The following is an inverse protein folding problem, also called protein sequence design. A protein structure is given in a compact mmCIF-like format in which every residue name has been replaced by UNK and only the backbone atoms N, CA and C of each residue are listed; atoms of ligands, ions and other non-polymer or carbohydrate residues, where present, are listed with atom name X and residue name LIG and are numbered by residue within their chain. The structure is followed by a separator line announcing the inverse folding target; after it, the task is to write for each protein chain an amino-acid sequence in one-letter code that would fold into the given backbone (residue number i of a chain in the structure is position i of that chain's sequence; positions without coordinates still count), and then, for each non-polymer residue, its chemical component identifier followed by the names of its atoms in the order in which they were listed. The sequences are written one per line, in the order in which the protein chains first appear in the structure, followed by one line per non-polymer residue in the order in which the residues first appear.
data_IF_232913672105
#
_entry.id   IF_232913672105
#
_cell.length_a   1.000
_cell.length_b   1.000
_cell.length_c   1.000
_cell.angle_alpha   90.00
_cell.angle_beta   90.00
_cell.angle_gamma   90.00
#
_symmetry.space_group_name_H-M   'P 1'
#
loop_
_entity.id
_entity.type
_entity.pdbx_description
1 polymer ?
#
# COMPACT_ATOMS: atom_id res chain seq x y z
N UNK A 1 -16.58 17.50 5.17
CA UNK A 1 -16.49 18.39 6.24
C UNK A 1 -15.17 18.25 7.19
N UNK A 2 -15.36 17.17 7.80
CA UNK A 2 -14.04 17.18 8.67
C UNK A 2 -12.60 17.66 8.20
N UNK A 3 -12.02 17.18 7.54
CA UNK A 3 -10.79 16.96 7.17
C UNK A 3 -10.67 18.89 6.54
N UNK A 4 -11.96 19.63 5.92
CA UNK A 4 -12.15 21.03 6.12
C UNK A 4 -11.51 21.69 7.13
N UNK A 5 -12.23 21.39 8.41
CA UNK A 5 -11.93 21.94 9.78
C UNK A 5 -10.97 21.98 10.07
N UNK A 6 -10.27 20.19 9.72
CA UNK A 6 -8.49 20.33 10.40
C UNK A 6 -8.21 20.98 10.02
N UNK A 7 -8.09 21.59 8.15
CA UNK A 7 -7.07 21.98 8.01
C UNK A 7 -7.59 23.42 7.68
N UNK A 8 -8.60 24.14 8.16
CA UNK A 8 -8.80 25.52 8.35
C UNK A 8 -8.04 26.22 9.26
N UNK A 9 -8.65 25.09 10.67
CA UNK A 9 -7.49 25.40 12.29
C UNK A 9 -6.09 25.53 11.99
N UNK A 10 -5.44 24.62 10.95
CA UNK A 10 -3.96 24.46 11.13
C UNK A 10 -3.85 25.24 10.39
N UNK A 11 -4.38 25.79 9.57
CA UNK A 11 -4.22 27.11 8.20
C UNK A 11 -3.75 27.92 9.43
N UNK A 12 -4.70 28.56 10.47
CA UNK A 12 -4.51 29.21 11.36
C UNK A 12 -3.49 29.20 12.24
N UNK A 13 -2.66 28.05 12.65
CA UNK A 13 -1.94 27.63 13.94
C UNK A 13 -0.70 27.89 12.83
N UNK A 14 -0.03 28.73 12.39
CA UNK A 14 1.10 28.85 11.61
C UNK A 14 2.20 28.21 12.52
N UNK A 15 2.34 27.17 13.62
CA UNK A 15 3.52 27.18 13.48
C UNK A 15 4.00 25.74 13.08
N UNK A 16 5.22 25.96 13.10
CA UNK A 16 6.13 25.09 12.00
C UNK A 16 6.46 23.69 12.81
N UNK A 17 6.21 22.37 11.98
CA UNK A 17 6.09 21.22 12.44
C UNK A 17 5.88 20.04 11.64
N UNK A 18 6.92 19.48 10.57
CA UNK A 18 6.68 18.67 9.91
C UNK A 18 5.97 17.23 9.88
N UNK A 19 4.69 17.62 10.33
CA UNK A 19 3.62 16.32 10.51
C UNK A 19 2.46 16.19 9.63
N UNK A 20 2.35 14.97 8.67
CA UNK A 20 1.19 15.23 7.92
C UNK A 20 0.43 14.34 8.72
N UNK A 21 -1.08 14.54 8.81
CA UNK A 21 -2.16 13.59 8.84
C UNK A 21 -2.92 12.74 7.38
N UNK A 22 -3.44 11.73 8.12
CA UNK A 22 -4.41 10.90 6.83
C UNK A 22 -5.85 10.93 8.05
N UNK A 23 -6.89 11.37 7.24
CA UNK A 23 -8.07 11.09 7.87
C UNK A 23 -8.57 10.51 6.29
N UNK A 24 -9.69 9.43 7.27
CA UNK A 24 -10.11 8.48 6.66
C UNK A 24 -11.73 8.10 7.04
N UNK A 25 -12.68 8.65 5.90
CA UNK A 25 -14.34 8.30 6.50
C UNK A 25 -14.77 7.94 5.18
N UNK A 26 -16.42 7.99 5.20
CA UNK A 26 -16.99 7.49 4.49
C UNK A 26 -18.34 8.91 4.36
N UNK A 27 -18.36 9.69 3.00
CA UNK A 27 -19.43 10.75 3.28
C UNK A 27 -20.04 9.91 2.27
N UNK A 28 -21.62 10.26 2.68
CA UNK A 28 -22.79 9.65 1.55
C UNK A 28 -22.59 8.18 0.89
N UNK A 29 -22.03 7.58 1.83
CA UNK A 29 -21.76 6.09 1.20
C UNK A 29 -20.34 6.00 0.93
N UNK A 30 -19.90 7.20 -0.07
CA UNK A 30 -18.17 6.80 -0.47
C UNK A 30 -17.39 7.22 0.33
N UNK A 31 -16.25 5.77 0.11
CA UNK A 31 -15.07 6.01 0.97
C UNK A 31 -14.34 7.92 0.59
N UNK A 32 -13.88 8.14 1.57
CA UNK A 32 -12.96 9.90 1.60
C UNK A 32 -11.96 9.61 2.06
N UNK A 33 -10.66 10.14 1.51
CA UNK A 33 -9.29 9.90 1.88
C UNK A 33 -8.46 11.05 2.00
N UNK A 34 -8.02 11.82 2.96
CA UNK A 34 -7.93 13.16 2.79
C UNK A 34 -6.26 13.15 3.77
N UNK A 35 -5.40 13.58 2.71
CA UNK A 35 -4.00 14.36 3.49
C UNK A 35 -3.80 15.79 3.94
N UNK A 36 -3.40 15.90 5.08
CA UNK A 36 -3.43 17.30 5.34
C UNK A 36 -2.26 17.37 5.92
N UNK A 37 -2.07 18.43 5.56
CA UNK A 37 -0.32 18.73 6.34
C UNK A 37 -0.67 20.17 7.23
N UNK A 38 0.70 20.34 7.83
CA UNK A 38 0.50 21.31 9.03
C UNK A 38 0.43 22.85 8.84
N UNK A 39 0.82 22.48 7.42
CA UNK A 39 0.38 24.35 6.68
C UNK A 39 -1.44 24.00 6.69
N UNK A 40 -2.05 23.37 6.98
CA UNK A 40 -3.38 22.49 6.25
C UNK A 40 -3.73 23.20 4.62
N UNK A 41 -2.68 22.73 4.23
CA UNK A 41 -2.73 21.96 2.75
C UNK A 41 -3.61 20.39 2.86
N UNK A 42 -4.82 20.70 1.81
CA UNK A 42 -5.42 19.19 2.20
C UNK A 42 -5.70 18.48 0.63
N UNK A 43 -5.25 17.85 0.12
CA UNK A 43 -4.92 16.55 -1.09
C UNK A 43 -6.17 15.54 -0.74
N UNK A 44 -7.33 16.10 -1.64
CA UNK A 44 -7.96 14.39 -1.71
C UNK A 44 -7.31 13.72 -2.25
N UNK A 45 -7.36 11.95 -2.08
CA UNK A 45 -6.64 11.41 -3.15
C UNK A 45 -7.37 9.85 -2.79
N UNK A 46 -6.37 8.12 -3.11
CA UNK A 46 -6.78 7.00 -2.97
C UNK A 46 -5.79 6.42 -1.99
N UNK A 47 -4.15 6.71 -2.00
CA UNK A 47 -3.73 6.04 -1.31
C UNK A 47 -2.84 6.88 -0.99
N UNK A 48 -2.13 7.23 0.20
CA UNK A 48 -1.39 8.10 1.03
C UNK A 48 -0.32 7.08 2.25
N UNK A 49 0.53 7.68 2.23
CA UNK A 49 1.60 7.07 3.43
C UNK A 49 1.76 8.42 4.09
N UNK A 50 2.60 8.32 5.57
CA UNK A 50 3.36 9.39 5.99
C UNK A 50 4.30 8.44 6.99
N UNK A 51 5.09 9.40 7.27
CA UNK A 51 5.92 9.09 8.54
C UNK A 51 7.46 8.69 7.91
N UNK A 52 8.60 8.30 8.51
CA UNK A 52 9.65 7.80 8.17
C UNK A 52 9.65 6.82 7.73
N UNK A 53 9.11 5.76 7.56
CA UNK A 53 8.67 4.66 6.52
C UNK A 53 7.82 4.59 5.47
N UNK A 54 7.17 5.86 5.16
CA UNK A 54 6.36 6.38 4.33
C UNK A 54 6.78 5.71 2.85
N UNK A 55 8.25 6.09 2.37
CA UNK A 55 8.83 5.79 0.90
C UNK A 55 8.46 4.27 0.89
N UNK A 56 9.31 3.36 1.54
CA UNK A 56 9.31 2.36 1.32
C UNK A 56 7.60 1.88 1.71
N UNK A 57 6.80 1.96 2.16
CA UNK A 57 5.26 1.66 2.26
C UNK A 57 4.22 2.08 1.24
N UNK A 58 4.88 3.66 0.14
CA UNK A 58 4.74 3.61 -0.80
C UNK A 58 4.54 3.00 -1.82
N UNK A 59 5.49 2.80 -2.37
CA UNK A 59 6.26 1.37 -3.37
C UNK A 59 5.59 -0.22 -2.93
N UNK A 60 5.62 -0.32 -1.48
CA UNK A 60 4.96 -1.53 -1.29
C UNK A 60 3.60 -1.47 -1.46
N UNK A 61 2.80 -0.55 -1.06
CA UNK A 61 1.17 -0.28 -1.59
C UNK A 61 0.79 -0.03 -3.03
N UNK A 62 2.06 0.39 -3.68
CA UNK A 62 1.84 0.80 -5.19
C UNK A 62 1.72 -0.51 -5.85
N UNK A 63 2.64 -1.68 -5.29
CA UNK A 63 2.89 -3.21 -5.76
C UNK A 63 1.75 -4.33 -5.44
N UNK A 64 0.84 -3.69 -4.28
CA UNK A 64 0.10 -4.65 -3.73
C UNK A 64 -1.64 -3.98 -3.55
N UNK A 65 -1.84 -3.26 -4.01
CA UNK A 65 -3.15 -2.31 -4.27
C UNK A 65 -3.80 -2.52 -5.56
N UNK A 66 -5.18 -2.98 -5.43
CA UNK A 66 -6.14 -3.34 -6.44
C UNK A 66 -7.04 -2.26 -6.07
N UNK A 67 -7.69 -2.38 -7.17
CA UNK A 67 -9.30 -1.52 -6.64
C UNK A 67 -10.46 -2.63 -6.32
N UNK A 68 -9.98 -4.04 -6.62
CA UNK A 68 -11.02 -4.65 -6.39
C UNK A 68 -10.63 -6.17 -5.65
N UNK A 69 -9.66 -5.92 -4.37
CA UNK A 69 -9.60 -6.47 -3.27
C UNK A 69 -10.94 -6.71 -2.02
N UNK A 70 -10.85 -8.31 -2.02
CA UNK A 70 -11.39 -8.55 -0.63
C UNK A 70 -11.00 -8.22 0.41
N UNK A 71 -12.20 -8.11 1.56
CA UNK A 71 -11.78 -7.15 2.84
C UNK A 71 -10.61 -8.21 3.43
N UNK A 72 -10.18 -9.59 3.22
CA UNK A 72 -9.06 -10.30 3.56
C UNK A 72 -8.11 -10.19 2.56
N UNK A 73 -7.97 -9.49 1.37
CA UNK A 73 -6.88 -9.66 0.07
C UNK A 73 -6.42 -7.84 1.32
N UNK A 74 -7.12 -7.03 1.14
CA UNK A 74 -6.58 -5.33 1.61
C UNK A 74 -5.77 -5.72 2.75
N UNK A 75 -6.75 -6.55 4.05
CA UNK A 75 -5.41 -6.57 5.32
C UNK A 75 -3.95 -7.35 4.79
N UNK A 76 -4.51 -8.27 4.29
CA UNK A 76 -3.24 -9.15 3.95
C UNK A 76 -1.86 -7.80 2.75
N UNK A 77 -2.61 -7.50 2.10
CA UNK A 77 -1.96 -6.58 1.42
C UNK A 77 -1.20 -5.42 2.24
N UNK A 78 -1.98 -4.83 3.24
CA UNK A 78 -1.36 -3.73 4.66
C UNK A 78 -0.42 -4.43 5.25
N UNK A 79 -0.57 -5.71 6.03
CA UNK A 79 0.19 -6.38 6.56
C UNK A 79 1.83 -6.54 5.96
N UNK A 80 1.69 -6.90 4.36
CA UNK A 80 2.43 -7.48 3.81
C UNK A 80 3.56 -5.55 3.56
N UNK A 81 2.30 -4.95 2.94
CA UNK A 81 3.34 -3.56 3.33
C UNK A 81 4.06 -3.18 3.86
N UNK A 82 3.31 -2.95 5.37
CA UNK A 82 4.11 -2.38 6.69
C UNK A 82 5.32 -3.54 6.94
N UNK A 83 5.30 -4.77 6.70
CA UNK A 83 6.49 -5.65 6.52
C UNK A 83 7.31 -5.18 6.16
N UNK A 84 7.31 -4.90 4.63
CA UNK A 84 8.28 -4.65 3.43
C UNK A 84 8.79 -3.32 3.79
N UNK A 85 8.18 -2.48 4.58
CA UNK A 85 8.39 -1.20 5.25
C UNK A 85 9.49 -0.95 6.49
N UNK A 86 9.25 -1.87 7.70
CA UNK A 86 9.77 -2.24 8.41
C UNK A 86 11.33 -2.73 8.17
N UNK A 87 10.93 -3.69 7.46
CA UNK A 87 12.23 -4.63 6.61
C UNK A 87 13.63 -3.48 6.08
N UNK A 88 12.87 -2.49 4.95
CA UNK A 88 13.69 -2.01 4.15
C UNK A 88 14.38 -0.80 5.32
N UNK A 89 13.44 -0.33 5.97
CA UNK A 89 13.90 0.93 7.27
C UNK A 89 14.77 0.47 8.15
N UNK A 90 14.84 -0.31 8.03
CA UNK A 90 15.65 -1.14 9.36
C UNK A 90 14.76 -0.85 10.80
N UNK A 91 14.02 -0.30 10.92
CA UNK A 91 13.23 0.53 12.16
C UNK A 91 12.76 -1.38 13.16
N UNK A 92 12.90 -1.32 14.15
CA UNK A 92 11.93 -2.24 15.11
C UNK A 92 10.56 -1.72 15.12
N UNK A 93 9.60 -2.19 14.29
CA UNK A 93 8.31 -1.70 14.52
C UNK A 93 8.28 -2.76 15.85
N UNK A 94 7.15 -2.09 16.66
CA UNK A 94 6.44 -2.53 17.67
C UNK A 94 5.31 -3.70 17.33
N UNK A 95 4.19 -2.55 17.32
CA UNK A 95 2.92 -3.15 16.84
C UNK A 95 2.38 -2.85 15.53
N UNK A 96 1.48 -3.74 15.08
CA UNK A 96 0.44 -2.88 13.85
C UNK A 96 -0.66 -3.36 14.39
N UNK A 97 -1.67 -1.75 13.76
CA UNK A 97 -3.54 -2.18 13.49
C UNK A 97 -3.77 -1.85 12.51
N UNK A 98 -4.41 -2.95 12.40
CA UNK A 98 -5.24 -2.41 10.90
C UNK A 98 -7.08 -1.93 11.30
N UNK A 99 -7.27 -1.13 10.31
CA UNK A 99 -8.78 -0.66 10.17
C UNK A 99 -9.34 -0.29 8.95
N UNK A 100 -10.29 -0.59 9.38
CA UNK A 100 -11.47 -0.86 7.73
C UNK A 100 -12.36 0.46 8.19
N UNK A 101 -12.68 1.13 7.33
CA UNK A 101 -13.60 2.13 7.19
C UNK A 101 -14.37 1.75 5.77
N UNK A 102 -15.91 1.54 6.56
CA UNK A 102 -16.85 1.56 5.68
C UNK A 102 -17.92 2.13 5.87
N UNK A 103 -18.89 2.10 4.85
CA UNK A 103 -20.14 2.99 5.37
C UNK A 103 -21.15 3.05 6.69
N UNK A 104 -20.60 1.31 7.44
CA UNK A 104 -21.15 1.42 8.43
C UNK A 104 -20.03 1.44 9.56
N UNK A 105 -19.23 2.58 9.47
CA UNK A 105 -18.43 2.66 10.08
C UNK A 105 -16.83 2.49 10.37
N UNK A 106 -16.13 2.33 11.49
CA UNK A 106 -14.98 1.70 11.76
C UNK A 106 -15.05 0.62 12.15
N UNK A 107 -14.46 -0.48 11.65
CA UNK A 107 -14.22 -2.15 12.23
C UNK A 107 -12.70 -2.00 12.13
N UNK A 108 -11.74 -2.81 13.40
CA UNK A 108 -11.00 -2.93 13.55
C UNK A 108 -10.74 -4.37 13.40
N UNK A 109 -9.30 -4.38 12.13
CA UNK A 109 -9.28 -5.95 11.71
C UNK A 109 -8.23 -6.80 12.58
N UNK A 110 -7.34 -5.36 12.61
CA UNK A 110 -5.66 -6.37 13.33
C UNK A 110 -5.82 -5.48 14.57
N UNK A 111 -5.53 -6.24 15.62
CA UNK A 111 -5.53 -4.96 17.09
C UNK A 111 -3.85 -5.91 17.59
N UNK A 112 -3.10 -4.77 17.25
CA UNK A 112 -2.05 -4.53 17.69
C UNK A 112 -1.13 -5.98 17.83
N UNK A 113 -1.17 -6.39 16.20
CA UNK A 113 0.14 -7.70 16.15
C UNK A 113 1.68 -6.84 16.03
N UNK A 114 2.56 -8.02 16.66
CA UNK A 114 3.84 -7.90 16.57
C UNK A 114 4.38 -8.53 15.47
N UNK A 115 4.52 -7.12 14.68
CA UNK A 115 5.30 -7.23 13.44
C UNK A 115 6.48 -7.57 13.34
N UNK A 116 7.10 -7.98 14.29
CA UNK A 116 8.83 -8.38 14.59
C UNK A 116 8.47 -10.07 14.60
N UNK A 117 7.31 -10.61 14.82
CA UNK A 117 7.23 -11.99 14.91
C UNK A 117 6.59 -12.79 13.31
N UNK A 118 5.68 -11.22 12.93
CA UNK A 118 5.41 -11.55 11.26
C UNK A 118 6.17 -11.26 10.17
N UNK A 119 7.45 -10.11 10.25
CA UNK A 119 8.55 -10.13 9.87
C UNK A 119 9.59 -11.60 9.93
N UNK A 120 9.73 -12.40 11.30
CA UNK A 120 10.35 -13.34 11.50
C UNK A 120 10.00 -14.27 10.66
N UNK A 121 8.34 -14.43 10.53
CA UNK A 121 7.90 -15.65 9.71
C UNK A 121 7.75 -15.38 8.25
N UNK A 122 7.72 -14.33 7.84
CA UNK A 122 7.58 -13.83 6.35
C UNK A 122 9.11 -13.82 5.94
N UNK A 123 10.23 -13.90 7.03
CA UNK A 123 11.88 -14.38 6.43
C UNK A 123 12.02 -15.85 6.34
N UNK A 124 11.47 -16.14 6.88
CA UNK A 124 11.42 -17.60 7.21
C UNK A 124 10.87 -18.36 5.73
N UNK A 125 9.84 -18.03 5.62
CA UNK A 125 9.20 -18.32 3.97
C UNK A 125 9.65 -18.07 3.16
N UNK A 126 10.27 -16.40 3.05
CA UNK A 126 11.48 -16.56 1.87
C UNK A 126 12.69 -16.23 1.80
N UNK A 127 13.03 -17.11 2.23
CA UNK A 127 14.53 -17.81 2.95
C UNK A 127 14.18 -19.43 2.32
N UNK A 128 12.93 -20.04 2.58
CA UNK A 128 12.66 -21.12 2.10
C UNK A 128 12.55 -21.58 0.83
N UNK A 129 11.66 -19.98 0.45
CA UNK A 129 11.27 -19.91 -1.32
C UNK A 129 12.32 -19.59 -1.97
N UNK A 130 13.53 -19.06 -1.71
CA UNK A 130 14.78 -18.86 -2.02
C UNK A 130 15.35 -19.91 -2.39
N UNK A 131 15.50 -20.93 -1.41
CA UNK A 131 16.60 -22.36 -1.45
C UNK A 131 15.40 -23.34 -2.11
N UNK A 132 14.37 -22.89 -2.42
CA UNK A 132 13.18 -23.76 -3.34
C UNK A 132 13.94 -23.27 -4.92
N UNK A 133 13.78 -21.99 -5.09
CA UNK A 133 14.00 -21.69 -6.45
C UNK A 133 16.00 -21.80 -7.02
N UNK A 134 16.67 -22.28 -5.70
CA UNK A 134 18.21 -22.26 -5.90
C UNK A 134 18.22 -23.86 -6.10
N UNK A 135 17.05 -24.53 -5.88
CA UNK A 135 16.84 -26.03 -5.94
C UNK A 135 16.21 -26.36 -7.38
N UNK A 136 15.66 -25.37 -8.10
CA UNK A 136 14.65 -25.99 -8.97
C UNK A 136 15.36 -25.21 -10.08
N UNK A 137 15.80 -26.29 -11.09
CA UNK A 137 16.21 -25.38 -12.56
C UNK A 137 15.50 -24.55 -13.26
N UNK A 138 13.88 -25.15 -13.16
CA UNK A 138 13.01 -24.55 -14.30
C UNK A 138 12.05 -23.11 -13.81
N UNK A 139 12.24 -23.09 -12.54
CA UNK A 139 12.60 -21.46 -11.73
C UNK A 139 13.43 -20.56 -11.86
N UNK A 140 14.63 -21.29 -12.20
CA UNK A 140 15.77 -20.35 -12.93
C UNK A 140 16.34 -19.66 -14.37
N UNK A 141 14.93 -19.98 -14.78
CA UNK A 141 15.01 -19.89 -16.08
C UNK A 141 14.49 -18.14 -16.30
N UNK A 142 14.83 -17.37 -16.54
CA UNK A 142 14.87 -15.82 -16.59
C UNK A 142 13.18 -15.94 -17.27
N UNK A 143 12.79 -15.35 -17.15
CA UNK A 143 11.57 -14.91 -17.96
C UNK A 143 11.93 -14.36 -19.10
N UNK A 144 12.06 -15.07 -19.98
CA UNK A 144 11.51 -14.23 -21.73
C UNK A 144 10.57 -14.07 -21.29
N UNK A 145 11.14 -12.29 -21.34
CA UNK A 145 10.45 -10.79 -21.34
C UNK A 145 11.31 -10.84 -23.00
N UNK A 146 10.29 -11.06 -23.97
CA UNK A 146 11.25 -11.02 -25.71
C UNK A 146 10.85 -9.47 -25.85
N UNK A 147 11.87 -9.38 -26.42
CA UNK A 147 12.67 -7.96 -26.88
C UNK A 147 11.02 -7.10 -27.01
N UNK A 148 11.44 -5.86 -26.64
CA UNK A 148 10.06 -4.51 -26.59
C UNK A 148 9.75 -4.83 -28.09
N UNK A 149 10.60 -5.22 -28.99
CA UNK A 149 9.88 -5.12 -30.55
C UNK A 149 9.28 -6.63 -30.66
N UNK A 150 9.55 -7.51 -30.22
CA UNK A 150 8.77 -8.61 -30.00
C UNK A 150 7.20 -8.57 -29.34
N UNK A 151 7.25 -8.25 -28.35
CA UNK A 151 5.81 -7.99 -27.82
C UNK A 151 5.11 -6.74 -28.71
N UNK A 152 5.75 -6.04 -29.40
CA UNK A 152 5.30 -4.88 -30.07
C UNK A 152 4.52 -4.98 -31.39
N UNK A 153 4.95 -6.19 -32.19
CA UNK A 153 4.93 -7.28 -33.16
C UNK A 153 3.78 -8.21 -33.03
N UNK A 154 3.56 -8.79 -31.82
CA UNK A 154 2.58 -9.53 -31.33
C UNK A 154 0.99 -8.52 -30.95
N UNK A 155 1.47 -7.88 -30.13
CA UNK A 155 -0.07 -6.87 -30.17
C UNK A 155 -0.64 -6.05 -31.53
N UNK A 156 -0.68 -6.41 -32.48
CA UNK A 156 -1.17 -5.77 -33.84
C UNK A 156 -2.37 -6.34 -33.94
N UNK A 157 -3.70 -5.57 -33.88
CA UNK A 157 -4.92 -6.15 -34.13
C UNK A 157 -5.41 -6.97 -35.89
N UNK A 158 -4.95 -7.90 -36.08
CA UNK A 158 -5.09 -8.80 -37.06
C UNK A 158 -6.76 -8.12 -37.39
N UNK A 159 -6.76 -7.22 -38.34
CA UNK A 159 -8.06 -6.71 -39.41
C UNK A 159 -8.60 -7.98 -39.65
N UNK A 160 -9.53 -8.90 -39.51
CA UNK A 160 -10.07 -9.41 -40.30
C UNK A 160 -10.96 -8.97 -41.53
N UNK A 161 -10.72 -8.46 -42.84
CA UNK A 161 -11.96 -7.46 -43.55
C UNK A 161 -12.80 -8.41 -43.61
N UNK A 162 -14.13 -7.68 -43.44
CA UNK A 162 -15.15 -8.38 -43.89
C UNK A 162 -15.64 -8.19 -45.03
N UNK A 163 -15.86 -9.11 -45.39
CA UNK A 163 -16.30 -9.09 -46.81
C UNK A 163 -18.06 -8.54 -46.58
#
# INVERSE_FOLDING_TARGET
MISRLISEHLSSHNEEGLSEMIIAGCDEMDPCLHCVDDKGYRQQGKKFTTGSGSEFALGGLHARYSYRLSLEEAEKAAKDVLCFAAYRARESLGFVSVFHVGPHGLKKLINEEDIGKVLEKQQSLWRKRAAEYENNELMQKPLKIGSPREINQAAKPTRKAVN
#
